data_IF_139561913996
#
_entry.id   IF_139561913996
#
_cell.length_a   1.000
_cell.length_b   1.000
_cell.length_c   1.000
_cell.angle_alpha   90.00
_cell.angle_beta   90.00
_cell.angle_gamma   90.00
#
_symmetry.space_group_name_H-M   'P 1'
#
loop_
_entity.id
_entity.type
_entity.pdbx_description
1 polymer ?
#
# COMPACT_ATOMS: atom_id res chain seq x y z
N UNK A 1 -2.44 -45.28 -35.83
CA UNK A 1 -2.37 -44.44 -34.35
C UNK A 1 -1.31 -44.80 -33.47
N UNK A 2 -0.59 -44.00 -33.02
CA UNK A 2 0.76 -44.20 -32.58
C UNK A 2 0.32 -43.99 -30.85
N UNK A 3 1.12 -45.08 -30.12
CA UNK A 3 0.51 -45.62 -28.78
C UNK A 3 0.42 -44.34 -27.81
N UNK A 4 0.07 -44.24 -27.01
CA UNK A 4 0.32 -42.62 -26.04
C UNK A 4 1.25 -43.04 -25.30
N UNK A 5 2.03 -44.04 -24.86
CA UNK A 5 2.95 -44.00 -24.32
C UNK A 5 4.13 -43.91 -25.06
N UNK A 6 4.36 -44.14 -26.27
CA UNK A 6 5.22 -44.10 -27.40
C UNK A 6 5.48 -41.98 -27.43
N UNK A 7 4.30 -42.14 -27.26
CA UNK A 7 4.01 -40.37 -27.66
C UNK A 7 4.46 -39.52 -26.24
N UNK A 8 3.90 -40.15 -24.85
CA UNK A 8 4.70 -39.50 -24.16
C UNK A 8 6.42 -39.66 -23.73
N UNK A 9 6.95 -40.78 -24.29
CA UNK A 9 8.73 -40.99 -24.39
C UNK A 9 9.09 -40.40 -24.96
N UNK A 10 8.65 -39.80 -26.28
CA UNK A 10 9.30 -39.10 -27.14
C UNK A 10 9.06 -37.45 -26.65
N UNK A 11 7.72 -37.25 -26.12
CA UNK A 11 7.72 -35.71 -25.24
C UNK A 11 8.94 -35.63 -24.09
N UNK A 12 8.87 -36.95 -22.83
CA UNK A 12 10.25 -36.87 -22.22
C UNK A 12 11.50 -36.73 -22.80
N UNK A 13 11.53 -37.43 -24.23
CA UNK A 13 13.26 -36.91 -24.78
C UNK A 13 13.19 -35.70 -25.18
N UNK A 14 12.36 -35.46 -25.81
CA UNK A 14 12.33 -33.53 -26.39
C UNK A 14 12.68 -32.54 -25.11
N UNK A 15 12.15 -32.91 -23.63
CA UNK A 15 12.07 -32.06 -22.79
C UNK A 15 13.60 -32.05 -22.28
N UNK A 16 14.23 -33.24 -22.14
CA UNK A 16 15.57 -33.63 -21.99
C UNK A 16 16.77 -32.49 -22.71
N UNK A 17 16.31 -32.51 -23.77
CA UNK A 17 16.88 -31.82 -24.81
C UNK A 17 16.77 -29.93 -24.41
N UNK A 18 15.52 -29.83 -24.27
CA UNK A 18 14.72 -28.61 -24.19
C UNK A 18 15.75 -28.02 -23.01
N UNK A 19 15.79 -29.12 -21.54
CA UNK A 19 16.57 -28.77 -20.38
C UNK A 19 17.88 -28.55 -20.57
N UNK A 20 18.59 -29.20 -21.37
CA UNK A 20 20.07 -28.97 -21.64
C UNK A 20 20.36 -27.53 -22.29
N UNK A 21 19.39 -27.73 -23.37
CA UNK A 21 19.59 -25.90 -24.13
C UNK A 21 19.10 -24.72 -23.35
N UNK A 22 18.28 -25.34 -22.21
CA UNK A 22 17.97 -23.88 -20.85
C UNK A 22 19.10 -23.72 -20.39
N UNK A 23 19.98 -24.44 -19.87
CA UNK A 23 20.83 -23.99 -18.90
C UNK A 23 21.59 -23.79 -19.71
N UNK A 24 22.02 -23.86 -21.47
CA UNK A 24 23.23 -23.48 -22.03
C UNK A 24 22.85 -22.19 -22.00
N UNK A 25 21.69 -21.86 -22.47
CA UNK A 25 21.62 -20.49 -22.73
C UNK A 25 21.51 -19.17 -20.87
N UNK A 26 21.13 -20.33 -20.34
CA UNK A 26 21.30 -19.50 -18.80
C UNK A 26 22.49 -19.05 -18.52
N UNK A 27 23.60 -20.06 -18.78
CA UNK A 27 25.19 -19.66 -18.87
C UNK A 27 25.55 -18.22 -19.33
N UNK A 28 25.04 -18.41 -20.68
CA UNK A 28 25.51 -17.34 -21.86
C UNK A 28 24.60 -15.64 -21.08
N UNK A 29 23.60 -15.70 -20.23
CA UNK A 29 22.84 -14.92 -19.56
C UNK A 29 23.74 -14.39 -18.43
N UNK A 30 24.39 -15.36 -17.51
CA UNK A 30 25.63 -14.76 -17.02
C UNK A 30 26.69 -14.07 -17.21
N UNK A 31 27.21 -14.55 -18.23
CA UNK A 31 28.14 -13.71 -19.21
C UNK A 31 27.87 -12.63 -19.66
N UNK A 32 26.58 -12.29 -20.18
CA UNK A 32 25.83 -11.00 -20.39
C UNK A 32 25.91 -10.34 -19.33
N UNK A 33 25.68 -10.58 -17.76
CA UNK A 33 25.33 -10.23 -16.85
C UNK A 33 26.46 -9.44 -16.47
N UNK A 34 28.12 -10.04 -16.71
CA UNK A 34 29.30 -9.44 -16.04
C UNK A 34 29.47 -8.47 -17.18
N UNK A 35 29.45 -8.61 -18.85
CA UNK A 35 29.53 -7.78 -19.41
C UNK A 35 28.92 -6.21 -19.24
N UNK A 36 27.71 -6.43 -18.70
CA UNK A 36 26.42 -5.05 -18.21
C UNK A 36 26.97 -4.78 -17.07
N UNK A 37 27.66 -5.78 -16.33
CA UNK A 37 28.36 -4.75 -15.08
C UNK A 37 29.79 -3.77 -15.38
N UNK A 38 30.09 -4.44 -16.21
CA UNK A 38 31.55 -3.61 -16.91
C UNK A 38 31.23 -2.46 -17.33
N UNK A 39 30.15 -2.51 -18.09
CA UNK A 39 29.55 -1.43 -19.38
C UNK A 39 28.62 -0.62 -18.77
N UNK A 40 27.79 -0.61 -17.79
CA UNK A 40 26.84 0.14 -17.42
C UNK A 40 25.74 -0.04 -18.20
N UNK A 41 25.37 -1.31 -19.15
CA UNK A 41 24.18 -0.91 -19.79
C UNK A 41 23.24 -2.03 -19.17
N UNK A 42 22.04 -1.44 -19.23
CA UNK A 42 20.34 -1.96 -18.74
C UNK A 42 20.38 -3.17 -19.09
N UNK A 43 19.78 -3.71 -18.25
CA UNK A 43 19.47 -5.50 -18.07
C UNK A 43 18.44 -5.66 -19.25
N UNK A 44 17.58 -5.07 -18.88
CA UNK A 44 16.31 -4.67 -19.74
C UNK A 44 16.70 -3.96 -20.78
N UNK A 45 16.45 -4.99 -22.21
CA UNK A 45 16.52 -3.95 -23.63
C UNK A 45 15.35 -4.33 -25.09
N UNK A 46 14.10 -4.10 -24.68
CA UNK A 46 13.19 -4.14 -25.17
C UNK A 46 13.10 -3.91 -26.53
N UNK A 47 14.26 -3.56 -27.25
CA UNK A 47 14.74 -3.34 -28.58
C UNK A 47 14.88 -4.63 -28.98
N UNK A 48 15.58 -5.31 -28.20
CA UNK A 48 16.53 -6.20 -28.47
C UNK A 48 15.89 -7.59 -28.59
N UNK A 49 14.80 -7.64 -27.32
CA UNK A 49 13.83 -8.60 -27.19
C UNK A 49 13.05 -8.67 -28.52
N UNK A 50 12.62 -7.41 -28.96
CA UNK A 50 11.54 -7.61 -29.99
C UNK A 50 12.83 -8.09 -31.46
N UNK A 51 13.10 -7.41 -31.72
CA UNK A 51 14.13 -8.05 -32.67
C UNK A 51 13.98 -9.55 -32.56
N UNK A 52 14.42 -10.31 -31.41
CA UNK A 52 14.67 -11.37 -31.16
C UNK A 52 13.25 -12.27 -31.88
N UNK A 53 12.36 -12.05 -30.95
CA UNK A 53 10.99 -12.66 -31.32
C UNK A 53 10.57 -12.38 -32.67
N UNK A 54 10.62 -11.22 -33.41
CA UNK A 54 10.54 -11.42 -34.92
C UNK A 54 11.07 -11.94 -35.73
N UNK A 55 12.56 -12.24 -35.54
CA UNK A 55 13.63 -13.09 -36.21
C UNK A 55 12.54 -14.77 -35.67
N UNK A 56 12.46 -15.05 -34.70
CA UNK A 56 11.82 -16.35 -34.02
C UNK A 56 11.02 -16.59 -34.66
N UNK A 57 9.93 -15.92 -35.22
CA UNK A 57 8.64 -16.23 -35.74
C UNK A 57 8.22 -15.68 -37.00
N UNK A 58 9.20 -15.30 -37.87
CA UNK A 58 9.51 -14.73 -39.15
C UNK A 58 8.88 -15.81 -40.18
N UNK A 59 9.27 -16.75 -40.20
CA UNK A 59 8.85 -18.04 -40.95
C UNK A 59 7.58 -19.22 -40.64
N UNK A 60 6.96 -18.80 -39.54
CA UNK A 60 5.89 -19.31 -39.00
C UNK A 60 4.68 -18.96 -39.52
N UNK A 61 3.98 -19.76 -40.02
CA UNK A 61 2.52 -19.72 -40.92
C UNK A 61 1.12 -20.15 -39.78
N UNK A 62 1.90 -20.81 -39.15
CA UNK A 62 0.31 -21.33 -37.78
C UNK A 62 0.71 -20.66 -37.00
N UNK A 63 -0.74 -19.60 -36.52
CA UNK A 63 -0.96 -18.77 -35.84
C UNK A 63 -0.57 -19.15 -34.06
N UNK A 64 -0.90 -20.30 -34.10
CA UNK A 64 -1.26 -21.03 -32.49
C UNK A 64 0.54 -21.23 -32.21
N UNK A 65 1.28 -21.98 -33.23
CA UNK A 65 2.10 -22.14 -33.05
C UNK A 65 3.31 -20.62 -32.56
N UNK A 66 3.03 -19.85 -33.88
CA UNK A 66 3.39 -18.89 -33.55
C UNK A 66 3.68 -17.85 -32.86
N UNK A 67 2.58 -18.01 -31.96
CA UNK A 67 1.87 -16.71 -30.03
C UNK A 67 2.32 -18.17 -29.52
N UNK A 68 2.58 -19.02 -29.26
CA UNK A 68 3.07 -19.88 -28.58
C UNK A 68 4.71 -19.58 -28.41
N UNK A 69 4.92 -19.94 -29.50
CA UNK A 69 6.90 -19.53 -29.70
C UNK A 69 6.94 -17.94 -29.05
N UNK A 70 6.29 -16.88 -29.40
CA UNK A 70 6.42 -15.66 -29.06
C UNK A 70 6.57 -15.77 -26.96
N UNK A 71 4.91 -16.14 -26.67
CA UNK A 71 5.22 -16.15 -25.41
C UNK A 71 6.71 -17.22 -24.58
N UNK A 72 6.66 -18.11 -25.40
CA UNK A 72 7.85 -19.23 -24.75
C UNK A 72 8.96 -18.51 -24.83
N UNK A 73 9.30 -17.39 -25.42
CA UNK A 73 10.98 -16.50 -25.81
C UNK A 73 10.84 -15.58 -24.71
N UNK A 74 9.09 -15.15 -25.06
CA UNK A 74 9.07 -13.81 -23.78
C UNK A 74 9.26 -14.25 -22.22
N UNK A 75 9.02 -15.64 -21.91
CA UNK A 75 9.15 -16.00 -20.79
C UNK A 75 11.01 -16.16 -20.43
N UNK A 76 11.08 -17.10 -21.40
CA UNK A 76 12.61 -17.55 -21.50
C UNK A 76 13.46 -16.06 -21.20
N UNK A 77 13.28 -15.07 -21.62
CA UNK A 77 13.88 -13.86 -21.75
C UNK A 77 13.73 -12.88 -20.35
N UNK A 78 12.42 -12.92 -19.84
CA UNK A 78 12.13 -12.88 -18.72
C UNK A 78 12.89 -13.73 -17.12
N UNK A 79 12.76 -14.51 -17.35
CA UNK A 79 13.51 -15.43 -16.68
C UNK A 79 14.83 -15.13 -16.69
N UNK A 80 15.59 -15.13 -17.54
CA UNK A 80 17.12 -14.40 -18.23
C UNK A 80 17.27 -13.49 -17.39
N UNK A 81 16.55 -11.79 -17.71
CA UNK A 81 16.80 -10.95 -16.91
C UNK A 81 16.44 -10.99 -15.43
N UNK A 82 15.81 -11.77 -14.68
CA UNK A 82 15.51 -12.10 -13.45
C UNK A 82 16.71 -12.55 -12.66
N UNK A 83 17.71 -13.50 -13.70
CA UNK A 83 18.80 -14.57 -13.29
C UNK A 83 19.75 -13.51 -13.26
N UNK A 84 19.94 -11.92 -14.20
CA UNK A 84 20.88 -11.02 -14.02
C UNK A 84 20.79 -10.33 -13.20
N UNK A 85 19.29 -9.82 -12.84
CA UNK A 85 19.40 -9.17 -11.60
C UNK A 85 19.46 -9.79 -10.28
N UNK A 86 19.69 -10.82 -10.32
CA UNK A 86 19.77 -11.55 -9.09
C UNK A 86 21.35 -11.71 -8.65
N UNK A 87 22.51 -11.28 -9.73
CA UNK A 87 24.13 -11.46 -9.57
C UNK A 87 24.41 -10.13 -9.36
N UNK A 88 23.30 -9.16 -9.53
CA UNK A 88 23.88 -7.59 -10.10
C UNK A 88 23.39 -6.97 -8.65
N UNK A 89 22.19 -7.03 -8.08
CA UNK A 89 21.80 -6.16 -7.60
C UNK A 89 21.97 -6.17 -5.65
N UNK A 90 22.95 -6.80 -5.48
CA UNK A 90 23.82 -6.83 -4.13
C UNK A 90 24.12 -5.33 -3.47
N UNK A 91 24.69 -4.78 -4.57
CA UNK A 91 24.74 -3.04 -4.47
C UNK A 91 23.66 -2.03 -5.34
N UNK A 92 22.41 -1.95 -4.63
CA UNK A 92 21.69 -1.19 -5.44
C UNK A 92 21.74 -0.18 -4.89
N UNK A 93 22.78 0.82 -5.21
CA UNK A 93 23.30 2.39 -5.11
C UNK A 93 21.90 3.23 -4.47
N UNK A 94 20.77 2.80 -5.48
CA UNK A 94 19.54 3.91 -5.12
C UNK A 94 19.22 3.64 -3.93
N UNK A 95 18.66 2.38 -3.05
CA UNK A 95 18.38 1.80 -2.07
C UNK A 95 19.30 2.77 -0.82
N UNK A 96 20.45 2.17 -0.82
CA UNK A 96 21.59 2.68 0.11
C UNK A 96 21.82 4.17 -0.33
N UNK A 97 21.25 5.13 -1.18
CA UNK A 97 21.64 6.35 -1.21
C UNK A 97 20.11 7.31 -0.54
N UNK A 98 19.23 6.59 -0.72
CA UNK A 98 18.40 7.27 -0.18
C UNK A 98 17.49 7.12 0.71
N UNK A 99 17.57 5.69 1.28
CA UNK A 99 17.26 5.41 2.53
C UNK A 99 18.55 5.11 3.78
N UNK A 100 17.92 5.43 4.81
CA UNK A 100 19.02 5.25 6.09
C UNK A 100 18.39 3.95 7.03
N UNK A 101 18.77 2.99 7.01
CA UNK A 101 18.65 1.95 7.99
C UNK A 101 18.88 2.46 9.92
N UNK A 102 17.92 2.27 10.21
CA UNK A 102 18.02 2.48 11.66
C UNK A 102 17.45 1.71 12.99
N UNK A 103 18.16 1.25 13.67
CA UNK A 103 17.60 0.44 14.88
C UNK A 103 16.21 0.82 15.30
N UNK A 104 16.08 1.97 15.28
CA UNK A 104 14.84 2.62 15.91
C UNK A 104 14.46 3.78 15.42
N UNK A 105 13.11 4.20 15.34
CA UNK A 105 13.09 5.59 14.85
C UNK A 105 13.16 6.70 16.03
N UNK A 106 13.82 8.06 15.71
CA UNK A 106 13.78 8.71 17.04
C UNK A 106 12.77 9.43 17.40
N UNK A 107 12.26 8.98 18.16
CA UNK A 107 11.29 9.47 18.89
C UNK A 107 11.50 9.33 20.50
N UNK A 108 11.28 10.95 20.88
CA UNK A 108 11.25 11.34 22.22
C UNK A 108 10.30 12.43 22.80
N UNK A 109 10.42 13.29 23.97
CA UNK A 109 9.82 14.03 24.38
C UNK A 109 9.56 15.45 22.96
N UNK A 110 10.47 15.61 22.60
CA UNK A 110 10.60 16.55 21.80
C UNK A 110 10.31 16.39 20.50
N UNK A 111 9.48 15.56 20.03
CA UNK A 111 8.92 14.64 18.87
C UNK A 111 7.56 15.10 18.46
N UNK A 112 7.22 16.13 16.98
CA UNK A 112 6.66 16.54 16.80
C UNK A 112 5.52 15.94 15.88
N UNK A 113 4.08 15.28 16.26
CA UNK A 113 3.38 14.73 14.76
C UNK A 113 1.80 15.30 14.59
N UNK A 114 1.65 15.75 13.65
CA UNK A 114 0.92 16.33 13.10
C UNK A 114 -0.07 15.17 13.15
N UNK A 115 -1.60 15.34 12.90
CA UNK A 115 -2.36 14.47 12.49
C UNK A 115 -3.58 15.75 12.23
N UNK A 116 -4.70 14.83 11.16
CA UNK A 116 -5.67 15.54 10.66
C UNK A 116 -7.38 15.38 11.52
N UNK A 117 -7.92 16.52 12.04
CA UNK A 117 -9.30 16.65 12.66
C UNK A 117 -8.80 17.08 13.86
N UNK A 118 -9.79 16.44 14.74
CA UNK A 118 -9.47 17.20 16.20
C UNK A 118 -9.48 16.22 17.04
N UNK A 119 -8.68 16.42 18.56
CA UNK A 119 -8.14 15.50 19.46
C UNK A 119 -9.91 14.67 19.84
N UNK A 120 -9.63 13.53 20.25
CA UNK A 120 -10.78 12.43 20.02
C UNK A 120 -11.15 11.90 18.77
N UNK A 121 -10.52 12.09 17.58
CA UNK A 121 -10.31 11.68 16.27
C UNK A 121 -9.68 10.19 16.50
N UNK A 122 -10.04 8.88 15.71
CA UNK A 122 -9.60 7.75 15.06
C UNK A 122 -7.73 8.00 14.65
N UNK A 123 -7.75 9.25 14.17
CA UNK A 123 -6.52 10.05 13.87
C UNK A 123 -5.58 9.61 14.84
N UNK A 124 -6.28 10.84 15.89
CA UNK A 124 -5.66 11.07 17.22
C UNK A 124 -5.25 9.82 18.10
N UNK A 125 -6.18 8.63 17.84
CA UNK A 125 -5.87 7.42 18.47
C UNK A 125 -4.77 6.62 18.04
N UNK A 126 -4.87 6.77 16.46
CA UNK A 126 -3.80 5.80 15.84
C UNK A 126 -2.41 6.51 16.17
N UNK A 127 -2.45 8.16 16.35
CA UNK A 127 -1.12 8.67 16.92
C UNK A 127 -0.68 8.44 18.38
N UNK A 128 -1.68 8.42 18.88
CA UNK A 128 -1.31 7.96 20.30
C UNK A 128 -1.23 6.65 20.64
N UNK A 129 -1.68 5.55 20.08
CA UNK A 129 -1.40 3.93 20.08
C UNK A 129 0.43 3.55 19.62
N UNK A 130 0.67 4.68 18.64
CA UNK A 130 2.19 4.41 18.07
C UNK A 130 3.01 5.20 18.43
N UNK A 131 3.15 6.53 19.04
CA UNK A 131 3.70 7.37 19.51
C UNK A 131 3.61 7.26 21.17
N UNK A 132 2.45 6.93 21.94
CA UNK A 132 2.67 7.28 23.32
C UNK A 132 1.74 8.47 23.41
N UNK A 133 1.19 9.11 24.72
CA UNK A 133 0.36 10.45 25.07
C UNK A 133 1.83 11.45 25.26
N UNK A 134 3.05 11.25 25.34
CA UNK A 134 3.68 12.15 25.46
C UNK A 134 4.43 12.97 24.39
N UNK A 135 4.46 12.72 23.40
CA UNK A 135 5.08 13.34 22.34
C UNK A 135 3.86 14.81 22.32
N UNK A 136 4.74 16.03 21.46
CA UNK A 136 4.39 16.86 21.08
C UNK A 136 3.44 16.79 20.04
N UNK A 137 1.93 17.09 19.87
CA UNK A 137 1.10 17.05 18.67
C UNK A 137 0.40 18.06 18.51
N UNK A 138 -0.24 18.04 17.10
CA UNK A 138 -1.29 19.09 16.53
C UNK A 138 -2.06 18.66 15.66
N UNK A 139 -3.28 19.11 15.20
CA UNK A 139 -4.26 18.52 14.34
C UNK A 139 -4.20 19.63 13.11
N UNK A 140 -4.53 19.54 12.09
CA UNK A 140 -4.63 20.27 10.99
C UNK A 140 -6.25 20.34 10.55
N UNK A 141 -7.17 20.60 9.60
CA UNK A 141 -8.13 20.83 8.89
C UNK A 141 -8.17 19.62 8.08
N UNK A 142 -6.80 19.61 7.09
CA UNK A 142 -7.32 18.63 5.75
C UNK A 142 -5.93 17.31 5.52
N UNK A 143 -6.22 16.52 5.29
CA UNK A 143 -4.87 15.32 4.85
C UNK A 143 -3.64 15.88 4.26
N UNK A 144 -4.14 16.90 3.41
CA UNK A 144 -2.94 17.63 2.58
C UNK A 144 -2.76 18.85 3.53
N UNK A 145 -3.13 19.45 4.48
CA UNK A 145 -2.21 19.96 5.19
C UNK A 145 -0.69 19.26 6.70
N UNK A 146 -1.62 17.85 6.57
CA UNK A 146 -0.51 16.77 7.16
C UNK A 146 0.80 16.78 6.09
N UNK A 147 0.34 16.29 5.22
CA UNK A 147 1.66 16.53 4.60
C UNK A 147 2.68 17.75 4.26
N UNK A 148 1.88 18.67 3.89
CA UNK A 148 2.49 20.01 3.69
C UNK A 148 3.32 20.18 4.70
N UNK A 149 2.96 20.29 6.19
CA UNK A 149 3.15 20.44 7.80
C UNK A 149 4.62 19.27 7.21
N UNK A 150 4.33 18.43 7.35
CA UNK A 150 5.93 17.58 7.17
C UNK A 150 6.80 18.29 5.71
N UNK A 151 6.01 18.42 4.83
CA UNK A 151 7.39 18.87 4.05
C UNK A 151 7.74 20.23 4.32
N UNK A 152 7.64 21.09 4.62
CA UNK A 152 8.06 22.45 5.56
C UNK A 152 8.97 21.63 6.98
N UNK A 153 8.91 20.85 7.35
CA UNK A 153 9.77 20.45 8.56
C UNK A 153 8.64 21.43 10.19
N UNK A 154 7.59 21.54 9.71
CA UNK A 154 6.94 21.78 11.16
C UNK A 154 6.64 20.63 12.02
N UNK A 155 6.62 19.50 11.83
CA UNK A 155 6.60 17.90 11.98
C UNK A 155 7.31 17.22 11.91
N UNK A 156 7.84 16.07 12.77
CA UNK A 156 8.79 15.09 12.55
C UNK A 156 7.91 13.70 11.92
N UNK A 157 7.13 13.76 12.19
CA UNK A 157 5.73 12.83 12.08
C UNK A 157 4.57 13.09 11.68
N UNK A 158 3.48 12.48 10.36
CA UNK A 158 2.29 12.99 10.18
C UNK A 158 1.62 11.31 10.53
N UNK A 159 0.33 11.43 10.62
CA UNK A 159 -0.63 10.18 10.50
C UNK A 159 -1.85 10.47 9.71
N UNK A 160 -2.30 9.56 8.87
CA UNK A 160 -2.99 9.49 7.30
C UNK A 160 -3.91 8.32 7.37
N UNK A 161 -5.44 8.20 7.54
CA UNK A 161 -5.84 7.16 6.99
C UNK A 161 -5.63 6.56 5.70
N UNK A 162 -4.83 5.30 5.77
CA UNK A 162 -4.77 4.83 4.18
C UNK A 162 -5.33 3.37 3.47
N UNK A 163 -6.36 2.74 4.82
CA UNK A 163 -7.69 2.23 3.93
C UNK A 163 -8.27 1.55 5.64
N UNK A 164 -10.03 1.30 5.19
CA UNK A 164 -10.25 1.04 6.22
C UNK A 164 -11.38 0.11 5.38
N UNK A 165 -11.44 -1.26 6.79
CA UNK A 165 -12.40 -2.67 6.00
C UNK A 165 -13.42 -2.91 5.15
N UNK A 166 -14.25 -1.53 6.16
CA UNK A 166 -15.77 -1.53 5.63
C UNK A 166 -15.95 -0.08 4.18
N UNK A 167 -14.80 0.62 4.42
CA UNK A 167 -14.58 1.67 3.38
C UNK A 167 -13.51 1.46 1.79
N UNK A 168 -12.75 0.73 2.18
CA UNK A 168 -12.02 0.24 1.18
C UNK A 168 -10.61 1.62 1.75
N UNK A 169 -9.85 1.95 0.16
CA UNK A 169 -8.98 2.28 -0.01
C UNK A 169 -9.53 3.91 0.16
N UNK A 170 -8.20 5.23 1.03
CA UNK A 170 -8.85 6.58 1.77
C UNK A 170 -8.63 7.00 0.05
N UNK A 171 -8.97 8.01 -0.06
CA UNK A 171 -8.84 8.56 -1.79
C UNK A 171 -7.53 9.25 -1.70
N UNK A 172 -6.72 9.21 -2.49
CA UNK A 172 -5.88 10.74 -2.47
C UNK A 172 -4.61 10.22 -1.51
N UNK A 173 -4.56 9.81 -0.61
CA UNK A 173 -3.57 9.82 0.04
C UNK A 173 -1.95 8.88 -0.62
N UNK A 174 -2.01 8.12 -1.21
CA UNK A 174 -0.65 7.56 -1.76
C UNK A 174 -0.82 8.88 -2.96
N UNK A 175 -1.29 9.28 -4.05
CA UNK A 175 -0.68 10.50 -4.54
C UNK A 175 -0.09 11.71 -3.89
N UNK A 176 -0.13 12.03 -2.66
CA UNK A 176 -0.26 13.42 -1.44
C UNK A 176 1.50 12.43 -1.08
N UNK A 177 1.66 11.07 -0.91
CA UNK A 177 2.65 10.57 -0.29
C UNK A 177 3.64 10.95 -1.98
N UNK A 178 3.85 10.65 -3.26
CA UNK A 178 4.38 11.23 -4.89
C UNK A 178 4.99 11.95 -4.47
N UNK A 179 3.38 13.31 -4.49
CA UNK A 179 3.88 14.78 -4.68
C UNK A 179 4.65 15.23 -3.44
N UNK A 180 5.11 15.07 -2.26
CA UNK A 180 5.51 15.59 -1.72
C UNK A 180 6.90 14.73 -0.96
N UNK A 181 7.39 14.05 -1.71
CA UNK A 181 8.54 13.16 -1.32
C UNK A 181 8.69 12.82 0.03
N UNK A 182 7.63 12.45 0.53
CA UNK A 182 7.81 12.06 2.17
C UNK A 182 7.33 10.36 2.27
N UNK A 183 7.82 9.75 2.73
CA UNK A 183 8.13 8.81 3.20
C UNK A 183 7.01 7.40 4.33
N UNK A 184 6.62 6.66 3.84
CA UNK A 184 5.61 5.49 5.10
C UNK A 184 7.17 4.98 6.04
N UNK A 185 7.14 5.40 7.04
CA UNK A 185 8.28 4.52 8.09
C UNK A 185 7.35 3.65 9.39
N UNK A 186 6.21 3.75 9.35
CA UNK A 186 5.23 2.85 9.67
C UNK A 186 4.11 2.63 9.84
N UNK A 187 3.07 1.53 10.25
CA UNK A 187 1.63 1.65 10.48
C UNK A 187 0.83 1.67 11.56
N UNK A 188 -0.40 1.73 11.84
CA UNK A 188 -1.16 1.43 13.24
C UNK A 188 -2.26 1.08 12.61
N UNK A 189 -2.96 0.16 13.69
CA UNK A 189 -4.24 -0.04 13.23
C UNK A 189 -5.31 -0.07 14.47
N UNK A 190 -6.27 0.58 13.86
CA UNK A 190 -7.24 1.13 15.11
C UNK A 190 -8.69 0.60 14.60
N UNK A 191 -9.05 0.34 15.69
CA UNK A 191 -10.50 -1.11 15.56
C UNK A 191 -11.43 0.41 15.64
N UNK A 192 -12.54 -0.10 14.57
CA UNK A 192 -13.11 1.69 14.28
C UNK A 192 -14.78 1.05 15.41
N UNK A 193 -14.79 1.05 16.92
CA UNK A 193 -16.05 1.07 17.79
C UNK A 193 -16.54 2.03 17.78
N UNK A 194 -17.99 2.48 17.64
CA UNK A 194 -18.22 3.56 17.89
C UNK A 194 -19.07 3.50 18.95
N UNK A 195 -19.45 4.34 19.96
CA UNK A 195 -20.44 4.46 20.83
C UNK A 195 -21.75 5.01 20.24
N UNK A 196 -22.64 4.69 21.92
CA UNK A 196 -23.27 6.23 21.53
C UNK A 196 -23.24 6.76 22.67
N UNK A 197 -22.91 8.49 22.91
CA UNK A 197 -23.25 8.87 24.24
C UNK A 197 -23.45 10.14 24.51
N UNK A 198 -23.70 10.67 25.16
CA UNK A 198 -24.45 12.08 25.69
C UNK A 198 -24.22 12.87 26.74
N UNK A 199 -24.50 13.91 27.23
CA UNK A 199 -24.35 14.04 28.62
C UNK A 199 -24.77 13.64 29.85
N UNK A 200 -24.08 13.49 30.73
CA UNK A 200 -24.24 12.98 31.98
C UNK A 200 -25.85 12.80 32.39
N UNK A 201 -26.70 11.85 32.68
CA UNK A 201 -27.70 11.87 33.05
C UNK A 201 -29.01 11.74 31.79
N UNK A 202 -28.13 12.06 31.21
CA UNK A 202 -29.54 11.67 29.57
C UNK A 202 -29.97 10.06 29.87
N UNK A 203 -31.00 9.44 29.52
CA UNK A 203 -31.68 8.16 28.95
C UNK A 203 -32.00 8.25 27.52
N UNK A 204 -31.98 7.30 27.01
CA UNK A 204 -31.97 6.55 25.64
C UNK A 204 -33.26 7.22 24.95
N UNK A 205 -34.54 6.56 26.23
CA UNK A 205 -35.73 7.63 25.84
C UNK A 205 -35.70 8.98 25.15
N UNK A 206 -34.74 9.89 26.34
CA UNK A 206 -35.08 11.60 25.63
C UNK A 206 -34.57 11.86 24.57
N UNK A 207 -33.71 10.94 23.90
CA UNK A 207 -33.20 11.06 22.71
C UNK A 207 -33.87 11.37 21.57
N UNK A 208 -33.54 12.94 20.61
CA UNK A 208 -34.73 13.25 19.75
C UNK A 208 -33.43 13.24 18.78
N UNK A 209 -32.12 13.74 18.43
CA UNK A 209 -31.39 13.95 17.79
C UNK A 209 -29.80 13.13 17.84
N UNK A 210 -29.30 12.64 16.69
CA UNK A 210 -28.11 11.97 16.63
C UNK A 210 -27.24 12.71 15.97
N UNK A 211 -26.07 13.12 16.38
CA UNK A 211 -24.74 13.35 15.59
C UNK A 211 -23.66 12.62 15.34
N UNK A 212 -23.05 12.68 13.85
CA UNK A 212 -21.98 11.14 13.34
C UNK A 212 -21.36 11.87 12.46
N UNK A 213 -20.67 11.14 11.51
CA UNK A 213 -19.97 11.21 10.16
C UNK A 213 -20.77 10.66 9.49
N UNK A 214 -20.96 11.05 8.28
CA UNK A 214 -22.60 10.01 7.27
C UNK A 214 -22.13 8.65 7.38
N UNK A 215 -20.39 8.23 7.30
CA UNK A 215 -20.01 6.85 7.57
C UNK A 215 -20.05 6.60 8.32
N UNK A 216 -20.19 6.64 10.21
CA UNK A 216 -20.54 6.54 10.92
C UNK A 216 -22.15 6.23 11.21
N UNK A 217 -22.92 7.04 11.00
CA UNK A 217 -24.18 6.83 10.99
C UNK A 217 -24.57 5.26 10.05
N UNK A 218 -24.14 5.59 8.55
CA UNK A 218 -23.98 4.21 7.79
C UNK A 218 -23.32 2.90 8.67
N UNK A 219 -22.66 2.68 9.44
CA UNK A 219 -21.68 1.57 9.83
C UNK A 219 -22.88 1.24 11.49
N UNK A 220 -23.84 2.09 11.53
CA UNK A 220 -24.66 2.19 13.12
C UNK A 220 -25.70 1.81 12.72
N UNK A 221 -26.56 1.87 11.10
CA UNK A 221 -27.81 1.65 10.21
C UNK A 221 -28.73 0.78 11.46
N UNK A 222 -28.20 -0.59 11.42
CA UNK A 222 -28.93 -1.65 11.99
C UNK A 222 -29.63 -0.85 14.00
N UNK A 223 -28.59 -0.41 14.48
CA UNK A 223 -28.70 -0.25 15.51
C UNK A 223 -29.85 1.37 15.62
N UNK A 224 -29.66 2.35 14.65
CA UNK A 224 -30.49 3.37 14.55
C UNK A 224 -31.70 3.17 13.79
N UNK A 225 -32.15 2.13 13.25
CA UNK A 225 -33.24 1.84 12.44
C UNK A 225 -34.06 0.99 13.90
N UNK A 226 -33.42 0.57 15.33
CA UNK A 226 -34.52 0.49 16.13
C UNK A 226 -35.03 1.83 16.67
N UNK A 227 -34.55 3.03 16.28
CA UNK A 227 -34.70 4.32 16.79
C UNK A 227 -35.33 4.79 16.05
N UNK A 228 -36.58 4.71 15.05
CA UNK A 228 -36.88 6.03 13.93
C UNK A 228 -37.30 7.71 13.88
N UNK A 229 -37.28 7.51 15.20
CA UNK A 229 -37.81 8.63 15.67
C UNK A 229 -36.50 9.83 15.70
N UNK A 230 -35.50 9.05 15.91
CA UNK A 230 -34.40 10.19 16.03
C UNK A 230 -33.78 10.76 14.74
N UNK A 231 -33.73 11.98 15.15
CA UNK A 231 -33.27 12.85 14.07
C UNK A 231 -31.37 12.81 13.72
N UNK A 232 -30.93 11.94 12.30
CA UNK A 232 -29.90 11.41 12.26
C UNK A 232 -29.09 12.78 11.56
N UNK A 233 -28.29 13.75 12.64
CA UNK A 233 -27.91 14.84 11.75
C UNK A 233 -26.36 14.23 11.48
N UNK A 234 -25.83 14.73 10.02
CA UNK A 234 -24.45 14.58 9.72
C UNK A 234 -23.51 15.68 10.12
N UNK A 235 -22.28 15.47 10.54
CA UNK A 235 -21.20 16.49 10.87
C UNK A 235 -19.72 15.69 10.17
N UNK A 236 -18.99 16.61 9.57
CA UNK A 236 -17.68 16.62 9.47
C UNK A 236 -16.48 14.83 10.08
N UNK A 237 -16.49 14.99 11.05
CA UNK A 237 -16.18 13.80 12.09
C UNK A 237 -16.94 12.71 13.17
N UNK A 238 -16.70 11.99 13.26
CA UNK A 238 -17.08 11.58 14.89
C UNK A 238 -16.88 12.06 15.42
N UNK A 239 -15.76 13.11 15.83
CA UNK A 239 -14.68 13.45 17.57
C UNK A 239 -15.70 14.70 17.57
N UNK A 240 -16.05 15.47 16.18
CA UNK A 240 -16.67 16.48 15.95
C UNK A 240 -17.89 16.49 16.62
N UNK A 241 -18.95 15.39 17.12
CA UNK A 241 -19.93 14.75 16.92
C UNK A 241 -20.46 14.99 18.59
N UNK A 242 -19.27 14.52 19.67
CA UNK A 242 -18.88 14.49 20.74
C UNK A 242 -18.93 15.57 21.09
N UNK A 243 -17.56 16.41 20.56
CA UNK A 243 -17.65 17.66 21.05
C UNK A 243 -18.95 18.46 20.72
N UNK A 244 -19.86 18.54 19.85
CA UNK A 244 -20.68 19.61 19.70
C UNK A 244 -21.53 18.78 20.80
N UNK A 245 -22.58 17.77 21.48
CA UNK A 245 -23.45 17.50 22.22
C UNK A 245 -22.88 17.91 23.51
N UNK A 246 -21.29 17.96 23.68
CA UNK A 246 -20.96 18.56 25.15
C UNK A 246 -21.17 19.95 25.08
N UNK A 247 -20.58 20.70 24.01
CA UNK A 247 -20.88 22.14 23.79
C UNK A 247 -22.12 22.94 23.90
N UNK A 248 -23.35 22.28 22.98
CA UNK A 248 -25.08 22.29 22.94
C UNK A 248 -24.81 21.85 24.47
N UNK A 249 -24.83 21.11 25.48
CA UNK A 249 -25.27 20.70 26.78
C UNK A 249 -26.61 20.29 26.79
N UNK A 250 -27.10 19.79 25.75
CA UNK A 250 -28.90 19.36 26.19
C UNK A 250 -28.88 17.74 26.07
N UNK A 251 -29.62 17.29 27.04
CA UNK A 251 -30.16 16.31 27.25
C UNK A 251 -31.27 15.13 26.06
N UNK A 252 -31.19 15.72 25.26
CA UNK A 252 -32.28 15.41 23.96
C UNK A 252 -31.32 14.70 22.84
N UNK A 253 -29.77 15.04 23.03
CA UNK A 253 -28.31 15.05 21.84
C UNK A 253 -27.60 14.06 21.95
N UNK A 254 -27.51 12.84 21.29
CA UNK A 254 -26.60 11.84 21.51
C UNK A 254 -25.48 11.66 20.05
N UNK A 255 -24.34 11.71 20.66
CA UNK A 255 -23.10 11.52 19.22
C UNK A 255 -22.94 10.05 19.12
N UNK A 256 -22.98 9.53 18.20
CA UNK A 256 -22.16 8.40 17.75
C UNK A 256 -20.59 8.55 17.74
N UNK A 257 -19.62 7.85 18.12
CA UNK A 257 -18.46 8.50 18.30
C UNK A 257 -17.71 7.77 19.07
N UNK A 258 -15.97 7.54 18.94
CA UNK A 258 -15.12 6.61 19.78
C UNK A 258 -15.31 6.93 20.89
N UNK A 259 -15.20 5.91 22.17
CA UNK A 259 -15.04 6.06 23.38
C UNK A 259 -14.25 6.83 23.93
N UNK A 260 -12.90 7.41 23.06
CA UNK A 260 -11.84 7.92 23.54
C UNK A 260 -12.95 9.39 23.83
N UNK A 261 -13.16 9.74 22.50
CA UNK A 261 -13.92 11.07 22.34
C UNK A 261 -14.57 11.59 23.08
N UNK A 262 -16.02 10.37 23.65
CA UNK A 262 -16.78 10.67 24.61
C UNK A 262 -16.29 10.82 25.64
N UNK A 263 -15.15 10.00 26.33
CA UNK A 263 -14.24 10.36 27.40
C UNK A 263 -13.63 11.99 27.30
N UNK A 264 -12.82 12.20 26.11
CA UNK A 264 -12.60 13.67 26.12
C UNK A 264 -13.46 14.67 26.47
N UNK A 265 -14.23 14.82 25.75
CA UNK A 265 -15.67 15.83 25.71
C UNK A 265 -16.43 15.55 27.28
N UNK A 266 -16.09 14.21 27.72
CA UNK A 266 -16.84 14.33 29.14
C UNK A 266 -18.40 13.95 29.11
N UNK A 267 -18.24 13.20 27.95
CA UNK A 267 -19.84 12.58 27.48
C UNK A 267 -19.74 11.42 28.41
N UNK A 268 -21.27 10.82 28.89
CA UNK A 268 -21.63 9.31 29.51
C UNK A 268 -21.91 8.67 28.32
N UNK A 269 -21.18 6.92 28.47
CA UNK A 269 -21.69 6.56 26.98
C UNK A 269 -22.68 5.70 27.54
N UNK A 270 -23.98 5.47 26.55
CA UNK A 270 -25.29 5.13 26.77
C UNK A 270 -24.88 4.08 26.20
N UNK A 271 -24.58 3.68 25.32
CA UNK A 271 -24.59 1.83 24.53
C UNK A 271 -23.06 1.83 23.67
N UNK A 272 -22.43 0.55 24.24
CA UNK A 272 -21.54 0.50 23.53
C UNK A 272 -21.32 -0.22 22.15
N UNK A 273 -20.57 -0.36 21.69
CA UNK A 273 -20.40 -1.39 20.20
C UNK A 273 -21.99 -1.49 19.06
N UNK A 274 -21.98 0.17 18.85
CA UNK A 274 -23.36 0.41 18.48
C UNK A 274 -23.08 0.22 16.56
N UNK A 275 -22.28 -0.30 16.17
CA UNK A 275 -21.95 -1.05 15.16
C UNK A 275 -22.31 -2.34 14.57
N UNK A 276 -22.80 -2.14 12.93
CA UNK A 276 -23.59 -3.43 12.85
C UNK A 276 -22.60 -4.39 12.44
N UNK A 277 -21.17 -3.92 11.87
CA UNK A 277 -20.03 -4.71 12.03
C UNK A 277 -18.95 -5.16 12.85
N UNK A 278 -18.10 -6.01 13.49
CA UNK A 278 -17.57 -5.94 14.99
C UNK A 278 -15.82 -5.88 14.38
N UNK A 279 -15.89 -5.87 13.42
CA UNK A 279 -14.52 -6.05 12.61
C UNK A 279 -13.95 -5.02 11.76
N UNK A 280 -14.50 -3.76 11.95
CA UNK A 280 -14.08 -2.58 11.26
C UNK A 280 -12.52 -1.96 11.79
N UNK A 281 -12.00 -2.11 10.93
CA UNK A 281 -10.68 -1.37 11.23
C UNK A 281 -10.33 -0.27 10.52
N UNK A 282 -9.68 0.65 10.80
CA UNK A 282 -8.64 1.82 10.20
C UNK A 282 -7.28 1.28 10.04
N UNK A 283 -6.42 1.52 8.78
CA UNK A 283 -5.04 1.38 8.23
C UNK A 283 -4.51 2.82 8.57
N UNK A 284 -3.72 3.37 9.33
CA UNK A 284 -3.43 4.55 9.40
C UNK A 284 -1.77 4.04 9.11
N UNK A 285 -1.14 5.50 8.18
CA UNK A 285 0.40 5.25 7.91
C UNK A 285 0.74 5.87 8.50
N UNK A 286 2.19 6.15 9.27
CA UNK A 286 3.11 6.81 10.20
C UNK A 286 4.06 7.23 9.25
N UNK A 287 4.01 8.92 8.42
CA UNK A 287 4.96 9.22 7.67
C UNK A 287 6.10 10.52 7.97
N UNK A 288 7.12 10.24 7.41
CA UNK A 288 8.05 11.37 7.19
C UNK A 288 8.89 11.65 6.54
N UNK A 289 9.55 13.34 6.12
CA UNK A 289 10.31 13.53 5.44
C UNK A 289 11.70 12.33 5.48
N UNK A 290 11.99 12.13 6.58
CA UNK A 290 13.35 11.61 6.60
C UNK A 290 13.16 10.39 6.19
N UNK A 291 13.54 9.54 5.22
CA UNK A 291 13.32 8.31 4.04
C UNK A 291 14.66 7.20 5.07
N UNK A 292 13.93 6.73 6.44
CA UNK A 292 15.03 6.02 7.58
C UNK A 292 13.55 4.43 7.31
N UNK A 293 14.44 3.55 7.54
CA UNK A 293 13.58 2.44 7.81
C UNK A 293 14.07 2.09 8.79
N UNK A 294 13.00 0.51 9.93
CA UNK A 294 13.99 -0.01 10.72
C UNK A 294 14.80 -1.13 10.50
N UNK A 295 15.76 -1.52 10.71
CA UNK A 295 16.23 -3.03 10.87
C UNK A 295 14.94 -4.30 11.00
N UNK A 296 14.45 -3.83 11.78
CA UNK A 296 12.73 -5.52 11.93
C UNK A 296 11.73 -4.93 10.94
N UNK A 297 11.77 -3.87 10.14
CA UNK A 297 10.62 -3.44 9.32
C UNK A 297 10.35 -4.73 8.47
N UNK A 298 8.97 -4.46 8.14
CA UNK A 298 8.63 -6.47 7.36
C UNK A 298 7.71 -6.22 5.90
N UNK A 299 7.66 -4.61 5.98
CA UNK A 299 6.86 -4.24 4.44
C UNK A 299 7.41 -3.56 4.23
N UNK A 300 7.39 -3.52 2.23
CA UNK A 300 8.04 -2.43 1.74
C UNK A 300 6.59 -1.83 0.70
N UNK A 301 6.81 -0.76 0.87
CA UNK A 301 5.60 0.03 -0.52
C UNK A 301 6.02 0.47 -1.46
N UNK A 302 5.40 0.48 -2.24
CA UNK A 302 6.17 1.14 -3.94
C UNK A 302 4.98 1.52 -4.48
N UNK A 303 5.35 1.94 -5.76
CA UNK A 303 5.00 2.39 -6.91
C UNK A 303 5.14 3.10 -7.75
N UNK A 304 4.46 2.32 -9.09
CA UNK A 304 5.33 2.16 -10.24
C UNK A 304 4.25 2.60 -11.66
N UNK A 305 4.53 2.85 -12.53
CA UNK A 305 3.77 2.96 -13.74
C UNK A 305 4.09 1.72 -14.86
N UNK A 306 2.93 1.22 -15.59
CA UNK A 306 3.36 0.40 -16.55
C UNK A 306 2.48 1.15 -18.01
N UNK A 307 3.08 0.32 -19.26
CA UNK A 307 2.28 0.78 -20.40
C UNK A 307 1.07 -0.22 -20.19
N UNK A 308 -0.08 0.71 -21.17
CA UNK A 308 -0.98 -0.22 -21.40
C UNK A 308 -1.43 -1.26 -22.43
N UNK A 309 -0.51 -1.88 -22.00
CA UNK A 309 -0.11 -3.44 -22.94
C UNK A 309 -0.92 -4.59 -22.29
N UNK A 310 -1.10 -5.36 -23.60
CA UNK A 310 -1.60 -6.94 -22.61
C UNK A 310 -0.11 -7.40 -21.93
N UNK A 311 -0.49 -7.89 -20.78
CA UNK A 311 0.75 -8.20 -20.12
C UNK A 311 1.58 -7.83 -19.75
N UNK A 312 1.31 -6.70 -19.39
CA UNK A 312 2.69 -5.67 -18.73
C UNK A 312 2.57 -5.52 -17.16
N UNK A 313 1.59 -5.53 -16.53
CA UNK A 313 1.51 -5.96 -14.85
C UNK A 313 2.00 -7.26 -14.70
N UNK A 314 1.26 -8.01 -15.44
CA UNK A 314 1.63 -9.76 -15.15
C UNK A 314 3.25 -10.17 -15.56
N UNK A 315 3.96 -9.20 -16.25
CA UNK A 315 5.22 -9.38 -16.33
C UNK A 315 6.34 -8.61 -14.89
N UNK A 316 5.78 -7.27 -14.60
CA UNK A 316 6.04 -7.10 -13.34
C UNK A 316 6.30 -7.80 -12.27
N UNK A 317 4.89 -8.45 -11.91
CA UNK A 317 4.16 -9.07 -10.55
C UNK A 317 5.28 -10.64 -10.82
N UNK A 318 5.37 -11.02 -12.08
CA UNK A 318 6.93 -11.86 -12.01
C UNK A 318 7.95 -11.72 -11.41
N UNK A 319 8.93 -10.56 -11.09
CA UNK A 319 9.58 -10.34 -10.35
C UNK A 319 9.38 -11.06 -8.82
N UNK A 320 7.87 -10.64 -8.66
CA UNK A 320 8.25 -11.17 -6.76
C UNK A 320 7.65 -12.39 -6.57
N UNK A 321 7.03 -13.25 -7.89
CA UNK A 321 7.03 -14.80 -7.52
C UNK A 321 8.26 -15.68 -7.97
N UNK A 322 9.27 -14.35 -9.04
CA UNK A 322 10.65 -15.38 -9.20
C UNK A 322 11.70 -15.56 -7.51
N UNK A 323 11.05 -14.47 -6.75
CA UNK A 323 11.74 -14.03 -5.77
C UNK A 323 11.33 -14.36 -4.20
N UNK A 324 9.89 -15.31 -4.53
CA UNK A 324 9.40 -15.60 -3.24
C UNK A 324 8.67 -14.46 -2.43
N UNK A 325 8.62 -13.59 -2.87
CA UNK A 325 7.93 -12.37 -2.46
C UNK A 325 6.70 -12.35 -1.87
N UNK A 326 5.73 -12.05 -1.31
CA UNK A 326 4.21 -12.05 -0.86
C UNK A 326 3.86 -10.55 -1.32
N UNK A 327 2.68 -10.05 -1.95
CA UNK A 327 2.02 -9.00 -2.08
C UNK A 327 1.08 -9.25 -0.66
N UNK A 328 1.07 -7.83 0.28
CA UNK A 328 -0.12 -7.78 1.01
C UNK A 328 -1.13 -6.62 0.46
N UNK A 329 -0.56 -5.89 -0.37
CA UNK A 329 -1.77 -5.43 -0.81
C UNK A 329 -1.52 -4.45 -2.83
N UNK A 330 -2.45 -4.57 -3.49
CA UNK A 330 -2.44 -3.71 -4.68
C UNK A 330 -3.41 -2.84 -5.28
N UNK A 331 -2.72 -2.01 -5.26
CA UNK A 331 -4.07 -0.53 -5.68
C UNK A 331 -3.89 -0.10 -6.77
N UNK A 332 -4.79 0.45 -7.76
CA UNK A 332 -4.23 0.73 -8.97
C UNK A 332 -5.31 1.67 -9.43
N UNK A 333 -4.49 3.16 -9.93
CA UNK A 333 -5.16 4.49 -9.56
C UNK A 333 -4.44 5.35 -11.43
N UNK A 334 -5.77 5.62 -12.29
CA UNK A 334 -5.31 6.18 -13.15
C UNK A 334 -4.15 7.19 -12.79
N UNK A 335 -3.59 7.42 -13.97
CA UNK A 335 -2.75 9.00 -14.06
C UNK A 335 -2.97 9.97 -14.59
N UNK A 336 -2.95 11.31 -13.45
CA UNK A 336 -3.55 12.48 -14.09
C UNK A 336 -2.73 13.22 -15.56
N UNK A 337 -3.54 13.17 -16.19
CA UNK A 337 -2.95 13.65 -17.89
C UNK A 337 -3.10 12.78 -18.50
N UNK A 338 -2.91 11.41 -18.42
CA UNK A 338 -2.32 10.46 -18.94
C UNK A 338 -3.58 9.28 -19.07
N UNK A 339 -3.91 9.48 -20.74
CA UNK A 339 -5.38 8.88 -20.73
C UNK A 339 -4.85 7.50 -20.86
N UNK A 340 -5.34 6.32 -20.10
CA UNK A 340 -5.97 4.67 -19.82
C UNK A 340 -4.27 4.42 -19.69
N UNK A 341 -3.13 5.34 -18.76
CA UNK A 341 -2.16 4.82 -18.10
C UNK A 341 -2.48 4.60 -16.48
N UNK A 342 -2.43 3.98 -16.28
CA UNK A 342 -2.50 3.62 -14.47
C UNK A 342 -1.00 3.36 -13.79
N UNK A 343 -1.00 3.75 -12.86
CA UNK A 343 -0.07 3.81 -11.33
C UNK A 343 -0.31 2.89 -10.37
N UNK A 344 0.40 1.67 -9.90
CA UNK A 344 0.11 0.51 -9.23
C UNK A 344 1.04 0.72 -7.87
N UNK A 345 0.34 0.84 -6.45
CA UNK A 345 0.59 1.20 -5.35
C UNK A 345 0.85 -0.26 -5.13
N UNK A 346 1.89 -1.22 -4.66
CA UNK A 346 2.01 -2.23 -4.06
C UNK A 346 2.36 -2.72 -2.68
N UNK A 347 2.30 -3.10 -1.83
CA UNK A 347 2.71 -3.23 -0.56
C UNK A 347 3.26 -4.87 -0.56
N UNK A 348 4.54 -4.93 0.00
CA UNK A 348 5.40 -6.51 -0.19
C UNK A 348 5.73 -6.65 1.04
N UNK A 349 5.95 -8.00 1.89
CA UNK A 349 6.06 -8.47 2.89
C UNK A 349 7.59 -8.74 2.54
N UNK A 350 8.68 -8.22 3.64
CA UNK A 350 10.16 -8.15 3.57
C UNK A 350 10.36 -6.86 3.97
N UNK A 351 12.11 -6.13 3.80
CA UNK A 351 12.94 -5.40 4.45
C UNK A 351 13.60 -5.27 2.97
N UNK A 352 13.73 -3.67 3.23
CA UNK A 352 15.05 -3.19 2.24
C UNK A 352 16.07 -3.89 2.20
N UNK A 353 16.59 -4.23 3.35
CA UNK A 353 17.57 -5.18 3.40
C UNK A 353 17.90 -6.74 3.23
N UNK A 354 16.67 -7.20 2.11
CA UNK A 354 16.46 -8.46 1.97
C UNK A 354 16.90 -8.89 0.29
N UNK A 355 17.86 -9.64 0.29
CA UNK A 355 18.27 -9.92 -0.92
C UNK A 355 17.38 -10.08 -2.20
N UNK A 356 16.23 -11.13 -1.80
CA UNK A 356 15.32 -11.19 -2.33
C UNK A 356 14.16 -10.07 -3.19
N UNK A 357 14.05 -8.84 -2.11
CA UNK A 357 13.12 -7.48 -2.47
C UNK A 357 14.23 -6.55 -3.18
N UNK A 358 15.81 -6.22 -2.86
CA UNK A 358 16.05 -6.22 -3.75
C UNK A 358 16.55 -6.09 -4.95
N UNK A 359 16.33 -7.38 -5.30
CA UNK A 359 16.17 -8.11 -6.35
C UNK A 359 15.08 -7.37 -7.49
N UNK A 360 13.96 -7.81 -6.62
CA UNK A 360 12.79 -7.68 -7.51
C UNK A 360 12.55 -6.11 -8.10
N UNK A 361 12.60 -5.28 -6.40
CA UNK A 361 13.03 -4.31 -7.03
C UNK A 361 13.80 -3.43 -8.11
N UNK A 362 14.96 -4.36 -7.73
CA UNK A 362 16.08 -3.63 -9.14
C UNK A 362 15.21 -4.03 -10.83
N UNK A 363 14.77 -5.26 -10.75
CA UNK A 363 13.82 -5.61 -12.24
C UNK A 363 12.46 -4.74 -12.16
N UNK A 364 11.70 -4.51 -11.07
CA UNK A 364 10.64 -3.56 -11.63
C UNK A 364 11.03 -2.20 -11.71
N UNK A 365 12.32 -1.48 -11.48
CA UNK A 365 12.68 0.06 -11.49
C UNK A 365 13.19 -0.07 -12.95
N UNK A 366 13.91 -0.51 -13.45
CA UNK A 366 14.23 -1.33 -14.78
C UNK A 366 13.12 -0.92 -15.87
N UNK A 367 12.12 -1.97 -15.15
CA UNK A 367 11.23 -2.48 -16.38
C UNK A 367 9.51 -1.85 -16.56
N UNK A 368 9.76 -0.64 -15.46
CA UNK A 368 8.31 0.05 -15.38
C UNK A 368 8.88 1.46 -15.55
N UNK A 369 8.35 2.47 -15.62
CA UNK A 369 8.02 4.31 -15.26
C UNK A 369 7.97 4.39 -14.13
N UNK A 370 7.96 5.51 -13.57
CA UNK A 370 7.22 6.70 -12.25
C UNK A 370 7.74 6.18 -11.00
N UNK A 371 9.18 4.33 -11.10
CA UNK A 371 9.10 3.63 -10.29
C UNK A 371 9.47 4.95 -8.85
N UNK A 372 8.93 4.26 -7.37
CA UNK A 372 9.36 5.12 -6.04
C UNK A 372 9.40 4.26 -5.19
N UNK A 373 10.15 4.13 -3.86
CA UNK A 373 9.84 3.24 -3.02
C UNK A 373 9.27 4.23 -2.24
N UNK A 374 8.20 3.86 -1.49
CA UNK A 374 7.09 5.05 -0.59
C UNK A 374 7.16 4.77 0.88
N UNK A 375 8.18 3.73 0.93
CA UNK A 375 8.52 3.62 2.59
C UNK A 375 8.89 2.22 2.85
N UNK A 376 9.77 1.31 3.92
CA UNK A 376 9.55 0.16 4.54
C UNK A 376 9.53 0.49 6.14
N UNK A 377 8.14 -0.52 6.26
CA UNK A 377 7.99 -0.58 7.92
C UNK A 377 7.14 -1.67 8.35
#
# INVERSE_FOLDING_TARGET
MRDLTEIRQQIDQIDQKMLALFKERMGCSVEVAEYKRGTGKAIYDPVRERQKIDALTKDEDELIIKKSVEEMFLQMMSISRRYQYSLLSQEDAYIDQTFEEVEALDINEDTKVVYQGIPGAYQEQAMVQYFGENVKNFSVPEFKDVVKTLDRGEADYGVLPIENTSAGTVSGIYDMILDYDICVVGEESVDVRHVLAAIPGTSLDKIEKVYSHPQGLMQCKGFLDEHPDWDQVKVTNTAISAKKVADDNKPVKAAICSERAAKMYGLEILKREVNDEGNNTTRFVIMSKKKQYRKDAGKVSISFSVPHESGSLYNILTHFMFNNVSMSNIESRPLPGRKWEYGFYVDVIGNLDDPAIRNSLAGIKEETKDFKILGNF
#
